data_IF_483418517208
#
_entry.id   IF_483418517208
#
_cell.length_a   1.000
_cell.length_b   1.000
_cell.length_c   1.000
_cell.angle_alpha   90.00
_cell.angle_beta   90.00
_cell.angle_gamma   90.00
#
_symmetry.space_group_name_H-M   'P 1'
#
loop_
_entity.id
_entity.type
_entity.pdbx_description
1 polymer ?
#
# COMPACT_ATOMS: atom_id res chain seq x y z
N UNK A 1 6.27 -0.90 -9.54
CA UNK A 1 5.98 -1.97 -8.76
C UNK A 1 5.27 -2.70 -9.26
N UNK A 2 5.01 -3.57 -8.29
CA UNK A 2 4.07 -5.45 -8.80
C UNK A 2 4.73 -6.61 -8.73
N UNK A 3 4.16 -7.64 -9.15
CA UNK A 3 5.30 -8.74 -9.06
C UNK A 3 5.58 -8.68 -10.53
N UNK A 4 6.96 -9.30 -10.80
CA UNK A 4 7.03 -9.52 -12.50
C UNK A 4 7.98 -11.15 -11.83
N UNK A 5 7.38 -12.04 -13.14
CA UNK A 5 8.32 -13.61 -13.10
C UNK A 5 8.17 -14.15 -11.32
N UNK A 6 7.18 -13.54 -10.46
CA UNK A 6 6.53 -13.99 -8.84
C UNK A 6 7.66 -13.27 -7.74
N UNK A 7 8.93 -12.39 -8.43
CA UNK A 7 9.24 -11.47 -7.58
C UNK A 7 9.14 -9.96 -7.83
N UNK A 8 8.77 -9.18 -6.15
CA UNK A 8 8.55 -7.73 -5.88
C UNK A 8 9.42 -6.94 -7.05
N UNK A 9 8.67 -6.18 -7.53
CA UNK A 9 9.65 -4.57 -8.64
C UNK A 9 9.59 -3.46 -8.47
N UNK A 10 10.37 -2.47 -8.70
CA UNK A 10 10.22 -0.67 -8.34
C UNK A 10 10.14 -0.42 -9.55
N UNK A 11 10.00 -1.29 -10.63
CA UNK A 11 9.62 -0.75 -12.41
C UNK A 11 8.28 0.32 -11.90
N UNK A 12 8.71 1.34 -13.22
CA UNK A 12 7.57 2.07 -13.79
C UNK A 12 7.94 1.97 -15.45
N UNK A 13 6.01 1.51 -15.74
CA UNK A 13 5.91 1.69 -17.01
C UNK A 13 5.07 2.31 -17.86
N UNK A 14 5.50 2.89 -19.05
CA UNK A 14 4.32 4.09 -19.63
C UNK A 14 2.92 3.12 -20.95
N UNK A 15 2.24 2.99 -21.09
CA UNK A 15 1.67 3.28 -22.84
C UNK A 15 0.92 4.52 -22.90
N UNK A 16 1.62 4.75 -24.24
CA UNK A 16 0.65 5.88 -25.05
C UNK A 16 -0.44 5.58 -25.64
N UNK A 17 -1.00 5.56 -24.71
CA UNK A 17 -2.76 5.49 -25.61
C UNK A 17 -3.20 6.37 -27.35
N UNK A 18 -2.40 7.51 -27.37
CA UNK A 18 -2.58 7.95 -28.62
C UNK A 18 -1.58 7.09 -29.70
N UNK A 19 -0.50 6.10 -29.47
CA UNK A 19 0.17 5.40 -30.24
C UNK A 19 0.44 4.36 -29.50
N UNK A 20 -0.44 3.30 -29.33
CA UNK A 20 -0.28 1.66 -28.71
C UNK A 20 0.65 1.34 -29.05
N UNK A 21 0.92 1.23 -30.67
CA UNK A 21 1.91 0.45 -31.07
C UNK A 21 3.08 0.22 -30.90
N UNK A 22 3.48 1.50 -29.95
CA UNK A 22 4.87 1.58 -29.45
C UNK A 22 5.07 0.86 -28.13
N UNK A 23 4.09 0.16 -27.96
CA UNK A 23 4.09 -0.70 -26.32
C UNK A 23 4.36 0.02 -25.66
N UNK A 24 4.49 -0.81 -24.57
CA UNK A 24 4.87 -0.58 -23.23
C UNK A 24 6.58 0.23 -22.70
N UNK A 25 6.36 1.09 -22.62
CA UNK A 25 7.99 1.93 -22.45
C UNK A 25 8.40 1.83 -20.84
N UNK A 26 9.34 1.41 -20.41
CA UNK A 26 9.62 1.22 -19.36
C UNK A 26 10.14 2.64 -18.74
N UNK A 27 10.35 3.39 -17.59
CA UNK A 27 10.61 4.13 -17.09
C UNK A 27 11.90 4.43 -15.72
N UNK A 28 12.12 5.05 -15.35
CA UNK A 28 12.88 5.42 -13.97
C UNK A 28 12.02 4.53 -12.79
N UNK A 29 12.67 3.51 -12.76
CA UNK A 29 12.28 2.53 -11.38
C UNK A 29 12.70 3.58 -9.82
N UNK A 30 11.54 3.52 -9.32
CA UNK A 30 10.98 4.19 -8.39
C UNK A 30 12.41 3.74 -7.13
N UNK A 31 13.08 4.50 -6.36
CA UNK A 31 14.35 4.29 -5.69
C UNK A 31 14.09 3.69 -4.51
N UNK A 32 13.21 3.23 -4.14
CA UNK A 32 12.79 1.98 -2.85
C UNK A 32 13.19 1.06 -3.03
N UNK A 33 12.83 0.07 -1.89
CA UNK A 33 12.73 -1.29 -1.85
C UNK A 33 11.60 -1.58 -3.00
N UNK A 34 11.95 -2.85 -4.08
CA UNK A 34 10.55 -3.30 -4.77
C UNK A 34 9.27 -3.86 -3.70
N UNK A 35 8.26 -4.10 -4.34
CA UNK A 35 7.05 -4.14 -3.57
C UNK A 35 5.79 -3.95 -4.37
N UNK A 36 4.69 -4.76 -3.82
CA UNK A 36 3.51 -4.85 -4.36
C UNK A 36 2.57 -4.46 -3.30
N UNK A 37 1.04 -3.88 -3.97
CA UNK A 37 -0.09 -3.24 -3.28
C UNK A 37 0.65 -1.63 -2.71
N UNK A 38 1.83 -0.56 -3.55
CA UNK A 38 1.90 0.50 -2.87
C UNK A 38 0.12 1.29 -3.25
N UNK A 39 -0.14 2.55 -2.09
CA UNK A 39 -0.98 3.61 -2.44
C UNK A 39 0.07 4.07 -3.68
N UNK A 40 -0.66 4.15 -5.22
CA UNK A 40 -0.39 5.26 -6.42
C UNK A 40 -1.70 5.61 -6.78
N UNK A 41 -0.98 7.34 -6.92
CA UNK A 41 -2.08 8.57 -7.03
C UNK A 41 -1.60 9.37 -8.18
N UNK A 42 -2.37 9.38 -9.18
CA UNK A 42 -1.95 10.42 -9.78
C UNK A 42 -2.44 12.15 -9.72
N UNK A 43 -1.82 13.00 -9.12
CA UNK A 43 -2.27 14.20 -8.79
C UNK A 43 -2.04 15.39 -9.78
N UNK A 44 -2.49 16.26 -10.46
CA UNK A 44 -2.50 17.36 -11.52
C UNK A 44 -1.44 17.99 -10.65
N UNK A 45 -0.84 18.84 -11.50
CA UNK A 45 0.14 20.07 -10.98
C UNK A 45 0.72 21.03 -12.32
N UNK A 46 -0.02 21.98 -12.22
CA UNK A 46 0.35 22.93 -13.65
C UNK A 46 -0.46 22.21 -14.91
N UNK A 47 1.51 21.97 -15.12
CA UNK A 47 0.79 21.74 -16.97
C UNK A 47 1.13 19.84 -17.40
N UNK A 48 1.42 19.07 -15.65
CA UNK A 48 2.02 17.66 -16.00
C UNK A 48 0.66 17.10 -14.63
N UNK A 49 1.10 15.57 -14.66
CA UNK A 49 0.32 15.08 -13.49
C UNK A 49 0.96 14.25 -12.74
N UNK A 50 1.92 14.37 -11.85
CA UNK A 50 2.95 13.56 -10.88
C UNK A 50 2.46 12.25 -10.09
N UNK A 51 3.03 11.65 -10.26
CA UNK A 51 2.67 10.21 -9.86
C UNK A 51 2.86 9.69 -7.91
N UNK A 52 2.02 10.10 -7.28
CA UNK A 52 3.00 9.75 -5.80
C UNK A 52 2.86 7.86 -5.55
N UNK A 53 3.63 7.57 -4.61
CA UNK A 53 3.57 5.97 -4.85
C UNK A 53 3.96 6.17 -2.94
N UNK A 54 3.04 5.35 -2.09
CA UNK A 54 3.76 5.22 -0.69
C UNK A 54 2.93 3.80 -0.37
N UNK A 55 3.80 3.30 0.64
CA UNK A 55 3.45 2.33 1.29
C UNK A 55 4.06 1.02 0.80
N UNK A 56 3.18 -0.25 0.43
CA UNK A 56 3.43 -1.63 0.03
C UNK A 56 4.32 -2.39 0.45
N UNK A 57 4.07 -3.71 0.35
CA UNK A 57 5.08 -4.47 0.72
C UNK A 57 5.84 -5.96 -0.19
N UNK A 58 6.61 -6.71 0.44
CA UNK A 58 7.75 -7.24 0.19
C UNK A 58 7.70 -8.99 0.99
N UNK A 59 7.05 -9.76 0.19
CA UNK A 59 7.34 -11.29 0.81
C UNK A 59 9.52 -11.24 0.60
N UNK A 60 9.94 -12.32 1.51
CA UNK A 60 11.37 -12.54 1.46
C UNK A 60 11.27 -13.44 -0.17
N UNK A 61 13.07 -12.50 -0.53
CA UNK A 61 13.22 -13.00 -2.05
C UNK A 61 14.89 -12.66 -2.50
N UNK A 62 15.31 -13.72 -2.86
CA UNK A 62 16.54 -13.16 -3.25
C UNK A 62 17.79 -12.89 -1.93
N UNK A 63 17.72 -13.40 -1.14
CA UNK A 63 18.75 -13.16 0.17
C UNK A 63 18.31 -12.24 0.64
N UNK A 64 16.93 -11.21 0.47
CA UNK A 64 16.33 -10.37 1.02
C UNK A 64 14.96 -10.70 2.34
N UNK A 65 14.94 -10.07 3.29
CA UNK A 65 14.10 -10.25 4.15
C UNK A 65 12.71 -9.55 3.80
N UNK A 66 11.82 -9.90 4.25
CA UNK A 66 10.14 -9.73 4.23
C UNK A 66 10.29 -8.37 4.32
N UNK A 67 9.40 -7.38 3.74
CA UNK A 67 9.37 -5.61 4.04
C UNK A 67 7.63 -5.21 4.24
N UNK A 68 7.36 -4.43 5.05
CA UNK A 68 6.31 -3.23 4.80
C UNK A 68 6.73 -2.03 4.84
N UNK A 69 6.39 -1.07 3.94
CA UNK A 69 7.15 0.31 3.70
C UNK A 69 6.47 0.96 4.23
N UNK A 70 6.90 2.19 4.34
CA UNK A 70 6.22 3.46 5.12
C UNK A 70 6.88 4.59 4.13
N UNK A 71 7.59 4.20 3.59
CA UNK A 71 8.57 5.42 2.50
C UNK A 71 7.43 5.87 1.44
N UNK A 72 8.11 7.27 1.01
CA UNK A 72 7.08 7.36 0.07
C UNK A 72 7.90 8.37 -1.48
N UNK A 73 7.23 8.32 -2.42
CA UNK A 73 8.07 9.57 -3.65
C UNK A 73 6.97 9.67 -4.80
N UNK A 74 7.85 10.68 -5.40
CA UNK A 74 6.68 11.30 -6.35
C UNK A 74 7.75 11.58 -7.24
N UNK A 75 7.15 10.78 -9.02
CA UNK A 75 7.58 10.82 -9.47
C UNK A 75 7.42 12.12 -11.02
N UNK A 76 8.30 12.82 -11.33
CA UNK A 76 7.96 13.88 -12.16
C UNK A 76 7.92 13.38 -14.01
N UNK A 77 7.01 13.20 -14.74
CA UNK A 77 7.39 12.92 -15.96
C UNK A 77 8.12 13.63 -16.70
N UNK A 78 8.06 15.17 -16.52
CA UNK A 78 8.76 16.18 -17.47
C UNK A 78 10.10 15.79 -17.21
N UNK A 79 10.96 15.42 -15.64
CA UNK A 79 11.92 15.72 -15.50
C UNK A 79 12.38 14.38 -15.37
N UNK A 80 11.68 13.42 -15.46
CA UNK A 80 11.97 11.78 -15.96
C UNK A 80 12.45 11.51 -14.14
N UNK A 81 12.24 11.96 -13.21
CA UNK A 81 12.65 11.59 -11.73
C UNK A 81 11.90 11.17 -10.77
N UNK A 82 12.37 10.39 -9.70
CA UNK A 82 11.56 10.31 -8.85
C UNK A 82 12.30 11.28 -7.08
N UNK A 83 11.68 11.57 -6.51
CA UNK A 83 12.04 12.27 -5.34
C UNK A 83 11.37 11.69 -4.07
N UNK A 84 11.84 11.80 -2.90
CA UNK A 84 11.48 11.96 -1.70
C UNK A 84 10.13 12.54 -0.96
N UNK A 85 8.87 11.81 -0.49
CA UNK A 85 8.39 12.51 0.09
C UNK A 85 7.79 12.33 1.39
N UNK A 86 7.28 12.97 2.01
CA UNK A 86 7.34 12.63 3.56
C UNK A 86 6.25 11.11 3.60
N UNK A 87 6.94 10.25 5.29
CA UNK A 87 6.14 9.51 5.31
C UNK A 87 4.58 9.28 5.64
N UNK A 88 3.53 8.53 5.42
CA UNK A 88 2.08 9.01 6.33
C UNK A 88 2.14 8.65 7.59
N UNK A 89 1.92 9.66 8.25
CA UNK A 89 2.03 9.15 9.64
C UNK A 89 0.35 10.12 10.42
N UNK A 90 0.09 9.32 11.60
CA UNK A 90 -0.86 9.56 12.24
C UNK A 90 -0.85 11.44 12.94
N UNK A 91 -2.07 11.14 13.47
CA UNK A 91 -2.13 12.62 14.78
C UNK A 91 -1.26 12.35 16.03
N UNK A 92 -1.16 10.63 16.01
CA UNK A 92 0.11 10.26 17.14
C UNK A 92 1.47 10.40 16.71
N UNK A 93 2.03 10.70 15.40
CA UNK A 93 3.41 10.78 14.89
C UNK A 93 3.93 9.66 14.50
N UNK A 94 3.12 8.64 14.61
CA UNK A 94 3.07 6.99 14.45
C UNK A 94 3.27 7.03 12.67
N UNK A 95 4.61 6.08 12.14
CA UNK A 95 4.44 5.91 10.63
C UNK A 95 3.09 4.77 10.64
N UNK A 96 2.48 5.17 9.49
CA UNK A 96 1.30 4.68 8.70
C UNK A 96 1.40 3.40 7.45
N UNK A 97 2.01 2.37 7.85
CA UNK A 97 1.95 1.28 6.46
C UNK A 97 0.48 1.81 5.73
N UNK A 98 0.48 2.32 4.35
CA UNK A 98 -0.81 2.23 3.36
C UNK A 98 -0.29 0.60 2.22
N UNK A 99 0.15 -0.38 2.73
CA UNK A 99 0.51 -1.18 2.22
C UNK A 99 -0.75 -2.06 1.85
N UNK A 100 -1.59 -2.22 0.34
CA UNK A 100 -3.35 -2.51 0.39
C UNK A 100 -4.37 -1.79 0.80
N UNK A 101 -3.56 0.01 0.94
CA UNK A 101 -4.56 1.01 0.60
C UNK A 101 -5.07 1.69 -0.49
N UNK A 102 -5.57 2.34 -0.25
CA UNK A 102 -6.19 3.00 -1.38
C UNK A 102 -5.82 4.76 -1.23
N UNK A 103 -5.62 5.31 -2.50
CA UNK A 103 -6.05 6.60 -2.35
C UNK A 103 -6.30 7.28 -3.50
N UNK A 104 -6.60 8.89 -3.53
CA UNK A 104 -7.36 9.14 -4.80
C UNK A 104 -7.02 11.04 -4.33
N UNK A 105 -7.05 11.66 -5.66
CA UNK A 105 -6.60 13.39 -5.63
C UNK A 105 -8.28 14.00 -5.07
N UNK A 106 -8.21 14.65 -4.55
CA UNK A 106 -9.20 15.12 -3.72
C UNK A 106 -9.40 16.91 -4.37
N UNK A 107 -8.38 17.93 -4.46
CA UNK A 107 -8.07 18.54 -5.06
C UNK A 107 -6.78 19.16 -5.57
N UNK A 108 -6.62 20.21 -6.03
CA UNK A 108 -5.22 20.15 -6.68
C UNK A 108 -3.93 20.28 -5.75
N UNK A 109 -4.10 20.10 -4.68
CA UNK A 109 -2.98 19.84 -3.93
C UNK A 109 -2.90 18.68 -2.73
N UNK A 110 -4.34 18.00 -2.91
CA UNK A 110 -4.71 17.26 -1.42
C UNK A 110 -4.84 16.14 -1.87
N UNK A 111 -4.34 14.78 -1.57
CA UNK A 111 -4.50 13.52 -1.79
C UNK A 111 -4.96 12.76 0.04
N UNK A 112 -6.18 12.34 -0.69
CA UNK A 112 -7.19 11.44 0.52
C UNK A 112 -6.60 9.69 0.06
N UNK A 113 -6.34 9.24 1.57
CA UNK A 113 -5.52 8.06 1.36
C UNK A 113 -6.61 7.21 2.67
N UNK A 114 -6.79 5.55 3.14
CA UNK A 114 -7.59 4.90 3.44
C UNK A 114 -7.28 3.69 3.50
N UNK A 115 -7.55 3.14 4.73
CA UNK A 115 -7.09 1.39 4.97
C UNK A 115 -5.70 1.15 4.52
N UNK A 116 -5.32 0.21 4.23
CA UNK A 116 -4.09 -0.86 4.34
C UNK A 116 -3.95 -1.36 5.76
N UNK A 117 -2.58 -2.85 5.93
CA UNK A 117 -2.40 -3.64 6.64
C UNK A 117 -2.11 -2.67 7.89
N UNK A 118 -1.67 -3.46 9.25
CA UNK A 118 -1.18 -3.02 10.38
C UNK A 118 0.23 -3.36 9.93
N UNK A 119 1.33 -2.33 10.11
CA UNK A 119 2.80 -2.78 10.02
C UNK A 119 2.96 -4.15 10.27
N UNK A 120 3.22 -3.93 11.99
CA UNK A 120 3.65 -5.24 12.35
C UNK A 120 3.60 -6.57 12.73
N UNK A 121 1.67 -6.41 12.32
CA UNK A 121 1.13 -7.43 12.73
C UNK A 121 1.24 -8.33 11.07
N UNK A 122 1.31 -7.84 10.18
CA UNK A 122 1.37 -8.17 8.44
C UNK A 122 2.98 -8.41 8.07
N UNK A 123 3.84 -7.52 8.75
CA UNK A 123 5.67 -8.04 8.82
C UNK A 123 5.85 -9.37 9.75
N UNK A 124 5.08 -9.24 10.33
CA UNK A 124 5.21 -10.85 11.36
C UNK A 124 4.62 -11.91 10.25
N UNK A 125 3.47 -11.85 10.21
CA UNK A 125 2.80 -12.70 8.68
C UNK A 125 3.93 -13.11 8.06
N UNK A 126 4.33 -11.94 7.00
CA UNK A 126 5.48 -12.65 6.14
C UNK A 126 6.80 -13.13 6.62
N UNK A 127 7.42 -12.36 7.79
CA UNK A 127 8.28 -13.35 8.33
C UNK A 127 8.16 -14.76 8.93
N UNK A 128 7.11 -14.71 9.18
CA UNK A 128 7.01 -16.21 9.42
C UNK A 128 6.56 -17.04 8.16
N UNK A 129 6.12 -16.85 6.94
CA UNK A 129 6.18 -17.50 5.78
C UNK A 129 7.62 -17.65 5.16
N UNK A 130 8.60 -16.39 5.82
CA UNK A 130 10.26 -16.60 5.60
C UNK A 130 10.78 -17.90 6.25
N UNK A 131 10.31 -17.87 7.52
CA UNK A 131 10.72 -18.83 8.67
C UNK A 131 10.37 -20.32 8.25
N UNK A 132 9.20 -20.39 7.67
CA UNK A 132 8.50 -21.73 6.98
C UNK A 132 9.58 -22.29 6.15
N UNK A 133 9.46 -21.22 4.97
CA UNK A 133 10.70 -21.73 3.44
C UNK A 133 11.72 -22.16 4.27
N UNK A 134 12.42 -21.50 5.06
CA UNK A 134 13.65 -21.79 5.75
C UNK A 134 13.16 -23.43 6.69
N UNK A 135 12.42 -23.56 6.66
CA UNK A 135 12.56 -24.91 8.01
C UNK A 135 12.36 -25.82 6.85
N UNK A 136 11.82 -25.94 5.95
CA UNK A 136 11.19 -26.43 4.57
C UNK A 136 12.49 -27.22 3.70
N UNK A 137 13.05 -26.03 3.67
CA UNK A 137 14.50 -26.38 3.15
C UNK A 137 15.25 -27.03 3.73
N UNK A 138 15.59 -26.44 5.32
CA UNK A 138 16.61 -27.11 6.57
C UNK A 138 16.20 -28.90 6.83
N UNK A 139 15.03 -29.33 6.36
CA UNK A 139 14.30 -30.58 6.91
C UNK A 139 13.84 -30.48 8.15
N UNK A 140 13.50 -29.44 9.06
CA UNK A 140 13.33 -29.18 10.28
C UNK A 140 11.60 -29.28 10.43
N UNK A 141 11.25 -30.61 10.55
CA UNK A 141 9.79 -30.93 10.89
C UNK A 141 8.92 -30.29 11.72
N UNK A 142 10.12 -30.03 12.70
CA UNK A 142 9.30 -30.11 14.26
C UNK A 142 8.99 -28.03 14.17
N UNK A 143 9.97 -27.42 13.39
CA UNK A 143 10.06 -25.95 13.20
C UNK A 143 8.64 -25.83 12.50
N UNK A 144 8.50 -26.14 10.89
CA UNK A 144 7.30 -26.54 9.87
C UNK A 144 6.19 -27.08 10.71
N UNK A 145 6.04 -27.52 11.57
CA UNK A 145 4.72 -28.02 12.28
C UNK A 145 3.92 -26.95 13.35
N UNK A 146 5.21 -26.29 14.16
CA UNK A 146 5.16 -24.97 15.10
C UNK A 146 4.76 -24.41 13.95
N UNK A 147 5.34 -23.52 13.26
CA UNK A 147 4.92 -22.74 11.98
C UNK A 147 3.55 -22.50 11.53
N UNK A 148 3.21 -23.83 11.26
CA UNK A 148 1.81 -24.06 10.71
C UNK A 148 0.82 -24.09 11.72
N UNK A 149 0.81 -24.41 12.69
CA UNK A 149 0.13 -23.55 14.58
C UNK A 149 -0.35 -22.57 14.37
N UNK A 150 0.82 -21.80 14.26
CA UNK A 150 1.00 -20.35 14.91
C UNK A 150 0.28 -19.39 13.33
N UNK A 151 0.24 -20.52 11.58
CA UNK A 151 -0.39 -19.71 10.91
C UNK A 151 -1.85 -20.00 10.95
N UNK A 152 -1.89 -21.51 11.32
CA UNK A 152 -3.46 -21.73 11.41
C UNK A 152 -3.99 -20.44 12.71
N UNK A 153 -3.28 -20.49 13.76
CA UNK A 153 -3.71 -19.44 15.02
C UNK A 153 -4.13 -17.65 14.57
N UNK A 154 -3.13 -17.28 13.84
CA UNK A 154 -3.27 -16.29 12.77
C UNK A 154 -4.38 -16.20 12.25
N UNK A 155 -4.82 -16.77 10.97
CA UNK A 155 -5.88 -17.15 10.33
C UNK A 155 -7.30 -17.19 11.47
N UNK A 156 -7.33 -17.24 12.34
CA UNK A 156 -8.43 -17.59 13.54
C UNK A 156 -9.17 -16.26 14.36
N UNK A 157 -7.96 -15.22 14.11
CA UNK A 157 -8.43 -14.16 14.84
C UNK A 157 -9.54 -12.88 14.51
N UNK A 158 -10.60 -12.51 15.30
CA UNK A 158 -11.54 -11.53 14.64
C UNK A 158 -10.88 -10.23 13.82
N UNK A 159 -11.59 -9.70 13.15
CA UNK A 159 -10.95 -8.72 12.14
C UNK A 159 -10.33 -7.16 12.57
N UNK A 160 -10.85 -7.02 14.04
CA UNK A 160 -10.40 -6.05 14.84
C UNK A 160 -9.15 -6.19 15.22
N UNK A 161 -8.69 -7.70 15.07
CA UNK A 161 -7.27 -8.02 16.26
C UNK A 161 -6.08 -7.68 14.93
N UNK A 162 -6.61 -8.07 13.81
CA UNK A 162 -5.93 -7.55 12.63
C UNK A 162 -4.95 -5.87 12.65
N UNK A 163 -5.82 -4.99 13.19
CA UNK A 163 -5.96 -3.45 13.28
C UNK A 163 -5.34 -2.74 11.87
N UNK A 164 -6.54 -3.57 10.54
CA UNK A 164 -5.99 -2.68 9.86
C UNK A 164 -5.91 -1.15 10.16
N UNK A 165 -5.40 -0.37 8.84
CA UNK A 165 -5.47 1.38 9.13
C UNK A 165 -6.67 2.15 8.99
N UNK A 166 -7.29 2.51 10.32
CA UNK A 166 -8.42 2.91 10.46
C UNK A 166 -8.95 4.63 9.84
N UNK A 167 -7.64 5.38 9.65
CA UNK A 167 -7.33 6.53 9.85
C UNK A 167 -7.83 6.96 8.29
N UNK A 168 -8.79 8.06 8.26
CA UNK A 168 -8.60 8.76 7.12
C UNK A 168 -7.57 9.92 6.96
N UNK A 169 -6.46 9.74 6.05
CA UNK A 169 -5.12 10.75 5.80
C UNK A 169 -5.49 11.24 4.92
N UNK A 170 -5.16 12.66 5.10
CA UNK A 170 -4.48 13.23 3.88
C UNK A 170 -3.49 13.87 3.74
N UNK A 171 -2.74 14.14 2.45
CA UNK A 171 -1.38 14.55 2.35
C UNK A 171 -1.81 16.02 1.43
N UNK A 172 -1.14 16.76 1.69
CA UNK A 172 -0.51 18.03 1.51
C UNK A 172 0.32 18.19 0.37
N UNK A 173 0.03 18.04 -0.66
CA UNK A 173 1.23 17.67 -1.86
C UNK A 173 1.93 19.23 -1.72
N UNK A 174 1.70 20.42 -2.02
CA UNK A 174 2.50 21.67 -1.25
C UNK A 174 3.23 21.64 -0.49
N UNK A 175 2.92 21.00 0.88
CA UNK A 175 3.26 21.64 1.58
C UNK A 175 4.67 20.35 2.30
N UNK A 176 3.79 19.10 1.42
CA UNK A 176 4.80 17.74 2.18
C UNK A 176 4.42 17.37 3.23
N UNK A 177 3.42 17.33 3.87
CA UNK A 177 2.50 17.07 4.86
C UNK A 177 1.79 16.06 5.01
N UNK A 178 1.33 15.08 6.19
CA UNK A 178 -0.13 14.53 6.23
C UNK A 178 -0.51 15.24 7.91
N UNK A 179 -1.81 14.92 7.45
CA UNK A 179 -2.98 14.95 8.34
C UNK A 179 -3.98 13.63 8.65
N UNK A 180 -4.02 13.43 9.58
CA UNK A 180 -5.33 12.58 9.95
C UNK A 180 -6.14 13.41 10.17
N UNK A 181 -7.55 12.97 9.46
CA UNK A 181 -8.67 14.17 9.15
C UNK A 181 -10.00 13.31 10.23
N UNK A 182 -9.60 11.92 10.57
CA UNK A 182 -10.74 11.09 10.91
C UNK A 182 -10.33 10.05 11.08
N UNK A 183 -10.81 8.88 12.12
CA UNK A 183 -10.71 7.80 12.30
C UNK A 183 -11.99 6.91 11.96
N UNK A 184 -12.11 5.55 11.21
CA UNK A 184 -13.60 4.70 11.34
C UNK A 184 -13.08 3.54 10.82
N UNK A 185 -13.52 2.45 11.52
CA UNK A 185 -13.80 1.19 11.38
C UNK A 185 -14.07 0.79 9.46
N UNK A 186 -15.04 1.72 9.17
CA UNK A 186 -15.71 1.19 7.78
C UNK A 186 -14.63 1.18 6.53
N UNK A 187 -13.25 2.30 6.86
CA UNK A 187 -11.94 2.31 5.95
C UNK A 187 -11.16 1.46 6.52
N UNK A 188 -11.45 0.80 7.36
CA UNK A 188 -10.01 -0.03 8.23
C UNK A 188 -9.97 -1.56 7.18
N UNK A 189 -9.75 -1.18 5.84
CA UNK A 189 -10.00 -2.62 5.03
C UNK A 189 -8.35 -2.59 3.83
N UNK A 190 -8.35 -3.46 3.56
CA UNK A 190 -7.22 -3.47 2.43
C UNK A 190 -7.25 -4.15 1.57
N UNK A 191 -7.25 -3.54 -0.41
CA UNK A 191 -7.13 -4.19 -1.40
C UNK A 191 -8.68 -3.29 -2.04
N UNK A 192 -8.95 -1.91 -1.07
CA UNK A 192 -10.35 -1.37 -1.41
C UNK A 192 -10.24 -0.42 -2.43
N UNK A 193 -11.32 -0.44 -3.01
CA UNK A 193 -11.27 0.74 -4.00
C UNK A 193 -11.31 2.28 -3.41
N UNK A 194 -10.99 3.35 -3.89
CA UNK A 194 -11.60 4.58 -3.65
C UNK A 194 -11.87 5.14 -4.65
N UNK A 195 -13.10 5.61 -4.57
CA UNK A 195 -13.15 6.65 -5.56
C UNK A 195 -14.11 7.62 -5.67
N UNK A 196 -14.31 8.71 -5.69
CA UNK A 196 -15.48 9.93 -5.57
C UNK A 196 -14.88 11.07 -6.44
N UNK A 197 -15.54 12.47 -5.54
CA UNK A 197 -15.17 13.78 -6.28
C UNK A 197 -15.54 14.68 -5.25
N UNK A 198 -15.03 15.92 -5.15
CA UNK A 198 -15.54 17.28 -4.59
C UNK A 198 -15.37 16.44 -3.25
N UNK A 199 -16.71 16.41 -2.52
CA UNK A 199 -16.62 16.39 -1.16
C UNK A 199 -16.77 14.93 -0.67
N UNK A 200 -17.31 14.26 -2.08
CA UNK A 200 -17.73 12.81 -1.39
C UNK A 200 -17.17 12.07 -2.35
N UNK A 201 -16.72 10.96 -1.34
CA UNK A 201 -16.10 9.82 -1.77
C UNK A 201 -16.53 8.40 -1.09
N UNK A 202 -16.54 7.44 -1.79
CA UNK A 202 -16.51 5.99 -1.23
C UNK A 202 -15.14 4.87 -1.42
N UNK A 203 -15.25 4.52 -0.60
CA UNK A 203 -14.55 3.03 -0.36
C UNK A 203 -15.47 2.13 -0.49
N UNK A 204 -14.76 1.13 -1.10
CA UNK A 204 -15.85 0.48 -2.18
C UNK A 204 -15.11 -1.03 -1.72
N UNK A 205 -15.64 -2.26 -0.64
CA UNK A 205 -14.91 -3.12 -0.85
C UNK A 205 -13.97 -3.27 -0.12
N UNK A 206 -13.26 -4.49 -0.32
CA UNK A 206 -12.25 -5.17 0.63
C UNK A 206 -12.19 -6.11 1.68
N UNK A 207 -10.71 -6.26 2.26
CA UNK A 207 -10.45 -6.97 3.10
C UNK A 207 -10.15 -6.69 4.35
N UNK A 208 -11.01 -7.36 5.05
CA UNK A 208 -11.54 -6.80 6.62
C UNK A 208 -10.17 -7.82 7.70
N UNK A 209 -10.03 -8.76 7.06
CA UNK A 209 -8.73 -9.36 7.62
C UNK A 209 -8.12 -11.15 6.12
N UNK A 210 -7.23 -11.37 6.59
CA UNK A 210 -6.72 -12.17 5.55
C UNK A 210 -8.16 -13.09 5.31
N UNK A 211 -8.33 -13.11 3.85
CA UNK A 211 -9.76 -14.07 3.02
C UNK A 211 -10.79 -13.50 3.26
N UNK A 212 -10.82 -12.75 4.09
CA UNK A 212 -12.50 -12.20 4.99
C UNK A 212 -12.50 -10.82 3.66
N UNK A 213 -13.40 -10.70 3.12
CA UNK A 213 -13.80 -9.38 2.14
C UNK A 213 -14.81 -9.25 2.67
N UNK A 214 -15.56 -7.82 2.45
CA UNK A 214 -16.50 -7.17 2.79
C UNK A 214 -17.08 -6.61 1.20
N UNK A 215 -18.55 -6.68 1.04
CA UNK A 215 -19.15 -6.13 -0.03
C UNK A 215 -19.86 -4.67 0.23
N UNK A 216 -19.04 -3.94 1.51
CA UNK A 216 -19.74 -3.05 2.00
C UNK A 216 -19.40 -1.98 1.30
N UNK A 217 -20.07 -0.45 1.09
CA UNK A 217 -19.41 0.61 0.18
C UNK A 217 -19.55 1.72 1.82
N UNK A 218 -18.32 1.96 2.30
CA UNK A 218 -18.49 2.95 3.26
C UNK A 218 -18.10 4.69 2.53
N UNK A 219 -19.62 5.52 2.57
CA UNK A 219 -19.54 6.95 2.08
C UNK A 219 -18.66 7.79 2.95
N UNK A 220 -17.66 8.75 2.08
CA UNK A 220 -16.68 9.51 3.35
C UNK A 220 -17.15 10.67 2.64
N UNK A 221 -17.42 11.44 3.68
CA UNK A 221 -18.29 13.01 3.52
C UNK A 221 -16.59 13.92 4.31
N UNK A 222 -16.45 15.05 3.07
CA UNK A 222 -15.27 15.80 3.49
C UNK A 222 -15.38 17.36 3.60
N UNK A 223 -15.56 18.29 4.63
CA UNK A 223 -16.20 19.72 4.11
C UNK A 223 -14.97 20.68 4.14
#
# INVERSE_FOLDING_TARGET
GGNVNGKPSNGLYCLNLGNPETGWQQLPDFPGAPRVQPVCVGQRKENETLLYLWGGFSGAFDGRSATLSTDGYCYSPSLQQWQPVSTPIGSDSVPVALGGGAGIARTDSLILCTGGVNKDIFLSALQREEMMKAAVTGGNQAAVDSLKSEAKTYMLHPAEWYRFNDRILIYNTRRDKWEEAVRSQDVARAGAALTGQGQTFFNINGELKPGIRTPEIAKIMID
#
